data_IF_038425369859
#
_entry.id   IF_038425369859
#
_cell.length_a   1.000
_cell.length_b   1.000
_cell.length_c   1.000
_cell.angle_alpha   90.00
_cell.angle_beta   90.00
_cell.angle_gamma   90.00
#
_symmetry.space_group_name_H-M   'P 1'
#
loop_
_entity.id
_entity.type
_entity.pdbx_description
1 polymer ?
#
# COMPACT_ATOMS: atom_id res chain seq x y z
N UNK A 1 -5.18 32.44 13.12
CA UNK A 1 -6.14 31.65 13.31
C UNK A 1 -6.29 30.08 14.32
N UNK A 2 -4.74 29.57 14.01
CA UNK A 2 -4.58 28.44 14.64
C UNK A 2 -4.00 28.18 16.13
N UNK A 3 -4.64 29.54 16.86
CA UNK A 3 -3.84 29.56 18.48
C UNK A 3 -4.97 29.60 19.35
N UNK A 4 -6.08 29.36 19.19
CA UNK A 4 -7.42 30.08 19.85
C UNK A 4 -7.31 29.09 20.62
N UNK A 5 -6.91 27.68 20.61
CA UNK A 5 -7.26 26.56 21.50
C UNK A 5 -6.08 26.03 21.92
N UNK A 6 -5.55 26.21 22.53
CA UNK A 6 -4.13 25.86 23.31
C UNK A 6 -4.58 24.30 23.51
N UNK A 7 -4.97 24.03 24.36
CA UNK A 7 -5.70 22.71 24.73
C UNK A 7 -6.18 21.60 24.02
N UNK A 8 -6.38 21.82 22.40
CA UNK A 8 -6.35 21.17 21.86
C UNK A 8 -5.01 20.28 21.17
N UNK A 9 -4.08 21.26 21.62
CA UNK A 9 -2.84 20.89 21.07
C UNK A 9 -2.34 20.39 22.34
N UNK A 10 -2.26 20.00 23.29
CA UNK A 10 -1.79 19.95 24.25
C UNK A 10 -0.98 20.87 25.18
N UNK A 11 -1.23 22.14 24.85
CA UNK A 11 -0.15 23.27 25.43
C UNK A 11 -1.10 23.81 26.34
N UNK A 12 0.03 24.47 27.33
CA UNK A 12 -0.55 24.65 29.04
C UNK A 12 -0.34 26.25 28.06
N UNK A 13 0.11 26.64 27.66
CA UNK A 13 -0.01 28.29 27.12
C UNK A 13 0.55 28.60 25.65
N UNK A 14 -0.14 29.87 25.56
CA UNK A 14 0.32 30.35 24.08
C UNK A 14 1.24 31.59 23.89
N UNK A 15 2.37 31.04 25.08
CA UNK A 15 3.56 32.00 24.92
C UNK A 15 4.41 31.62 23.55
N UNK A 16 5.45 32.58 23.38
CA UNK A 16 6.53 32.34 22.41
C UNK A 16 7.44 30.84 22.69
N UNK A 17 7.56 31.27 24.17
CA UNK A 17 8.53 30.00 24.38
C UNK A 17 7.68 28.89 24.06
N UNK A 18 6.97 28.78 24.75
CA UNK A 18 5.67 27.01 24.56
C UNK A 18 5.28 26.54 23.17
N UNK A 19 5.30 27.89 22.04
CA UNK A 19 5.16 27.33 20.75
C UNK A 19 6.29 27.25 20.35
N UNK A 20 7.18 27.88 20.91
CA UNK A 20 8.86 27.16 19.96
C UNK A 20 9.32 25.78 20.41
N UNK A 21 9.00 25.73 21.95
CA UNK A 21 9.43 24.20 22.20
C UNK A 21 8.50 23.23 21.93
N UNK A 22 7.12 23.50 21.54
CA UNK A 22 6.19 22.36 20.89
C UNK A 22 6.79 22.58 19.51
N UNK A 23 6.85 23.40 18.40
CA UNK A 23 7.23 23.40 17.46
C UNK A 23 8.65 22.51 16.82
N UNK A 24 9.25 22.96 17.94
CA UNK A 24 10.69 22.01 17.68
C UNK A 24 10.89 20.78 18.33
N UNK A 25 9.87 20.26 19.23
CA UNK A 25 9.58 19.00 19.06
C UNK A 25 8.86 18.43 18.33
N UNK A 26 8.12 18.81 17.70
CA UNK A 26 7.00 18.40 16.35
C UNK A 26 7.91 18.20 15.54
N UNK A 27 8.83 18.91 14.74
CA UNK A 27 9.85 18.89 13.87
C UNK A 27 10.82 18.03 13.98
N UNK A 28 11.52 17.97 15.08
CA UNK A 28 12.39 16.74 15.61
C UNK A 28 12.09 15.59 15.60
N UNK A 29 10.69 15.53 16.38
CA UNK A 29 9.97 14.02 16.42
C UNK A 29 9.84 13.86 14.66
N UNK A 30 9.07 14.43 13.83
CA UNK A 30 9.01 14.32 12.56
C UNK A 30 10.08 13.82 11.40
N UNK A 31 11.36 14.66 11.42
CA UNK A 31 12.90 14.67 10.98
C UNK A 31 13.46 12.82 11.80
N UNK A 32 13.13 12.65 12.75
CA UNK A 32 13.44 11.30 13.45
C UNK A 32 12.51 10.09 12.55
N UNK A 33 11.57 10.57 12.59
CA UNK A 33 10.78 9.07 12.12
C UNK A 33 11.00 9.22 10.42
N UNK A 34 11.27 10.33 9.70
CA UNK A 34 11.49 10.09 8.08
C UNK A 34 12.86 9.75 7.89
N UNK A 35 14.10 10.25 9.18
CA UNK A 35 15.16 9.16 9.21
C UNK A 35 15.07 7.65 9.38
N UNK A 36 14.34 7.09 10.38
CA UNK A 36 13.72 5.71 10.31
C UNK A 36 13.21 5.36 9.75
N UNK A 37 12.57 6.29 8.58
CA UNK A 37 12.34 5.49 7.16
C UNK A 37 12.98 5.48 6.09
N UNK A 38 13.99 6.11 6.32
CA UNK A 38 14.91 6.14 5.46
C UNK A 38 15.37 7.08 4.55
N UNK A 39 14.01 7.98 4.73
CA UNK A 39 13.55 9.24 3.68
C UNK A 39 14.18 10.29 3.60
N UNK A 40 15.43 10.66 4.56
CA UNK A 40 16.07 11.83 4.89
C UNK A 40 17.72 11.09 5.67
N UNK A 41 18.25 12.27 5.48
CA UNK A 41 19.14 12.00 6.67
C UNK A 41 19.74 13.41 7.17
N UNK A 42 20.09 13.21 8.55
CA UNK A 42 20.98 14.42 9.34
C UNK A 42 22.14 14.33 9.41
N UNK A 43 22.97 15.16 8.58
CA UNK A 43 24.28 14.96 8.38
C UNK A 43 24.77 15.54 9.75
N UNK A 44 25.98 15.03 10.01
CA UNK A 44 27.29 14.88 11.14
C UNK A 44 27.43 16.58 11.82
N UNK A 45 26.88 17.59 11.13
CA UNK A 45 26.58 18.59 11.37
C UNK A 45 25.27 18.75 12.59
N UNK A 46 24.48 18.08 12.50
CA UNK A 46 23.29 18.11 13.52
C UNK A 46 22.28 19.33 12.87
N UNK A 47 22.48 19.95 11.63
CA UNK A 47 21.54 21.07 10.96
C UNK A 47 21.37 20.80 9.76
N UNK A 48 22.27 20.24 8.95
CA UNK A 48 22.03 20.27 7.21
C UNK A 48 21.06 18.28 7.26
N UNK A 49 19.71 19.01 6.60
CA UNK A 49 18.88 18.13 6.38
C UNK A 49 18.93 17.49 4.80
N UNK A 50 19.29 16.02 4.40
CA UNK A 50 19.63 15.68 2.99
C UNK A 50 18.05 14.66 2.39
N UNK A 51 17.71 14.61 1.46
CA UNK A 51 16.46 14.18 1.26
C UNK A 51 17.07 12.57 0.57
N UNK A 52 17.06 11.97 0.94
CA UNK A 52 17.35 10.71 0.59
C UNK A 52 16.53 9.72 -0.80
N UNK A 53 16.48 8.54 -1.83
CA UNK A 53 15.78 8.53 -2.51
C UNK A 53 14.59 8.03 -2.68
N UNK A 54 14.53 7.16 -0.90
CA UNK A 54 13.22 6.62 -0.61
C UNK A 54 12.38 7.60 -0.09
N UNK A 55 12.87 8.91 0.32
CA UNK A 55 11.74 9.94 0.68
C UNK A 55 11.28 10.73 -0.64
N UNK A 56 12.14 11.04 -1.73
CA UNK A 56 12.03 11.08 -2.94
C UNK A 56 10.48 10.07 -3.16
N UNK A 57 11.08 8.88 -3.21
CA UNK A 57 9.76 7.85 -3.57
C UNK A 57 8.64 8.18 -2.94
N UNK A 58 8.65 8.07 -1.40
CA UNK A 58 7.42 8.27 -0.95
C UNK A 58 6.70 9.46 -1.19
N UNK A 59 7.59 10.73 -1.23
CA UNK A 59 6.65 12.20 -1.84
C UNK A 59 5.78 12.21 -3.09
N UNK A 60 6.49 11.46 -4.33
CA UNK A 60 6.74 11.55 -6.01
C UNK A 60 4.61 10.76 -5.92
N UNK A 61 5.25 9.44 -5.27
CA UNK A 61 3.47 8.91 -5.62
C UNK A 61 3.08 8.62 -4.10
N UNK A 62 3.23 9.55 -3.20
CA UNK A 62 2.24 10.36 -2.17
C UNK A 62 1.76 8.98 -1.15
N UNK A 63 3.23 8.19 -0.70
CA UNK A 63 2.72 7.59 -0.08
C UNK A 63 3.72 8.19 1.82
N UNK A 64 2.74 7.07 2.22
CA UNK A 64 3.24 7.04 4.40
C UNK A 64 4.43 7.00 3.89
N UNK A 65 5.49 7.11 4.71
CA UNK A 65 6.59 6.97 4.96
C UNK A 65 7.37 5.62 5.60
N UNK A 66 6.20 5.44 6.22
CA UNK A 66 6.16 3.80 6.95
C UNK A 66 5.85 2.56 6.05
N UNK A 67 5.33 2.77 4.82
CA UNK A 67 5.04 2.31 3.39
C UNK A 67 6.34 2.02 2.94
N UNK A 68 7.01 3.04 2.57
CA UNK A 68 8.49 2.85 2.06
C UNK A 68 9.57 2.13 3.04
N UNK A 69 9.38 2.03 3.90
CA UNK A 69 10.05 1.58 5.00
C UNK A 69 10.50 0.25 4.84
N UNK A 70 8.58 -0.10 5.30
CA UNK A 70 8.52 -1.43 4.71
C UNK A 70 8.92 -2.15 3.42
N UNK A 71 8.84 -1.49 2.28
CA UNK A 71 9.55 -1.66 0.95
C UNK A 71 10.94 -2.53 1.31
N UNK A 72 11.61 -1.26 1.74
CA UNK A 72 13.24 -1.06 1.33
C UNK A 72 13.34 -2.48 2.95
N UNK A 73 12.56 -2.58 3.75
CA UNK A 73 12.94 -4.06 4.97
C UNK A 73 12.11 -5.27 4.52
N UNK A 74 11.44 -5.27 3.89
CA UNK A 74 10.76 -6.54 3.41
C UNK A 74 10.69 -6.72 2.23
N UNK A 75 10.60 -6.17 1.14
CA UNK A 75 9.67 -6.71 0.02
C UNK A 75 10.87 -7.32 -0.86
N UNK A 76 11.82 -8.02 0.02
CA UNK A 76 12.99 -9.15 -0.94
C UNK A 76 12.22 -10.41 -0.83
N UNK A 77 11.57 -10.60 0.19
CA UNK A 77 10.83 -12.00 0.61
C UNK A 77 9.40 -11.64 0.87
N UNK A 78 8.44 -10.86 0.76
CA UNK A 78 7.01 -11.39 0.67
C UNK A 78 6.44 -9.51 -0.28
N UNK A 79 5.44 -9.89 -0.64
CA UNK A 79 4.76 -8.45 -0.47
C UNK A 79 4.30 -7.91 0.52
N UNK A 80 4.51 -6.56 1.03
CA UNK A 80 4.68 -5.85 2.02
C UNK A 80 3.18 -5.28 2.53
N UNK A 81 2.60 -5.35 3.64
CA UNK A 81 1.40 -4.76 3.61
C UNK A 81 1.50 -3.45 4.01
N UNK A 82 1.17 -2.74 2.24
CA UNK A 82 1.21 -1.27 2.49
C UNK A 82 0.26 -0.52 3.94
N UNK A 83 1.15 0.80 4.25
CA UNK A 83 -0.23 1.08 5.42
C UNK A 83 -1.24 1.77 4.70
N UNK A 84 -1.36 2.49 3.30
CA UNK A 84 -1.97 2.70 2.87
C UNK A 84 -3.53 1.75 2.64
N UNK A 85 -3.66 0.88 3.18
CA UNK A 85 -4.83 0.03 2.95
C UNK A 85 -4.95 -0.53 4.55
N UNK A 86 -4.42 -0.16 5.35
CA UNK A 86 -4.82 -0.56 7.20
C UNK A 86 -5.89 0.73 7.48
N UNK A 87 -6.29 1.25 6.77
CA UNK A 87 -7.61 2.12 6.69
C UNK A 87 -8.87 1.55 5.74
N UNK A 88 -8.56 0.29 5.51
CA UNK A 88 -10.29 -0.02 4.73
C UNK A 88 -10.53 -0.80 5.30
N UNK A 89 -12.05 -0.39 5.48
CA UNK A 89 -13.13 -0.82 5.85
C UNK A 89 -13.52 -2.30 6.39
N UNK A 90 -12.77 -2.77 7.46
CA UNK A 90 -13.41 -4.16 8.08
C UNK A 90 -14.45 -4.52 8.34
N UNK A 91 -15.56 -4.35 8.27
CA UNK A 91 -17.43 -4.12 8.85
C UNK A 91 -17.11 -5.41 9.23
N UNK A 92 -18.62 -5.27 10.74
CA UNK A 92 -18.98 -6.67 11.23
C UNK A 92 -19.61 -7.67 10.68
N UNK A 93 -19.25 -8.96 11.08
CA UNK A 93 -19.76 -9.93 10.57
C UNK A 93 -19.04 -10.19 8.90
N UNK A 94 -18.22 -9.17 8.47
CA UNK A 94 -17.28 -9.35 7.08
C UNK A 94 -15.86 -10.57 7.04
N UNK A 95 -15.72 -10.98 8.32
CA UNK A 95 -14.67 -11.83 8.31
C UNK A 95 -15.06 -13.78 8.35
N UNK A 96 -16.53 -13.94 8.31
CA UNK A 96 -17.10 -14.98 7.71
C UNK A 96 -17.00 -14.60 6.31
N UNK A 97 -17.50 -13.27 6.24
CA UNK A 97 -17.61 -12.82 4.26
C UNK A 97 -16.22 -13.73 3.59
N UNK A 98 -14.77 -13.07 4.09
CA UNK A 98 -13.82 -12.83 3.69
C UNK A 98 -12.90 -14.68 3.86
N UNK A 99 -13.80 -15.38 5.00
CA UNK A 99 -13.30 -16.69 5.09
C UNK A 99 -14.05 -17.41 3.61
N UNK A 100 -15.35 -17.19 3.54
CA UNK A 100 -15.99 -17.87 2.69
C UNK A 100 -15.20 -17.47 1.14
N UNK A 101 -15.18 -16.13 0.60
CA UNK A 101 -14.41 -15.72 -0.23
C UNK A 101 -12.88 -16.09 -0.47
N UNK A 102 -12.07 -16.18 0.86
CA UNK A 102 -10.64 -16.75 0.55
C UNK A 102 -11.00 -18.18 0.07
N UNK A 103 -11.75 -19.61 0.60
CA UNK A 103 -11.81 -20.91 0.01
C UNK A 103 -12.20 -20.72 -1.47
N UNK A 104 -12.66 -19.66 -2.46
CA UNK A 104 -12.84 -19.07 -3.90
C UNK A 104 -11.74 -18.79 -4.21
N UNK A 105 -10.56 -18.46 -4.06
CA UNK A 105 -9.75 -17.41 -4.35
C UNK A 105 -8.19 -19.01 -4.56
N UNK A 106 -7.07 -18.68 -5.09
CA UNK A 106 -6.27 -19.47 -5.57
C UNK A 106 -5.02 -19.25 -4.71
N UNK A 107 -4.69 -18.18 -3.81
CA UNK A 107 -3.87 -18.33 -2.56
C UNK A 107 -4.02 -17.83 -1.57
N UNK A 108 -3.72 -19.18 -0.44
CA UNK A 108 -4.29 -19.29 0.79
C UNK A 108 -3.54 -18.20 1.58
N UNK A 109 -4.80 -17.65 2.53
CA UNK A 109 -4.76 -16.40 3.44
C UNK A 109 -4.20 -17.26 4.87
N UNK A 110 -3.61 -16.64 5.77
CA UNK A 110 -3.85 -16.70 7.25
C UNK A 110 -5.48 -16.90 7.74
N UNK A 111 -5.83 -18.06 8.17
CA UNK A 111 -7.22 -18.22 8.71
C UNK A 111 -7.54 -17.61 9.96
N UNK A 112 -6.97 -16.59 10.46
CA UNK A 112 -6.99 -16.15 11.58
C UNK A 112 -6.59 -14.65 11.24
N UNK A 113 -6.77 -13.72 10.19
CA UNK A 113 -6.66 -12.42 9.86
C UNK A 113 -7.54 -12.28 9.01
N UNK A 114 -9.04 -12.53 8.88
CA UNK A 114 -9.61 -12.40 7.90
C UNK A 114 -10.80 -10.97 8.42
N UNK A 115 -10.65 -10.17 9.58
CA UNK A 115 -10.53 -9.07 10.68
C UNK A 115 -9.81 -8.36 10.39
N UNK A 116 -8.27 -8.34 9.42
CA UNK A 116 -7.72 -7.38 9.01
C UNK A 116 -7.64 -7.12 7.34
N UNK A 117 -7.38 -5.34 8.00
CA UNK A 117 -8.09 -4.71 6.13
C UNK A 117 -6.65 -5.26 5.35
N UNK A 118 -5.71 -5.52 5.57
CA UNK A 118 -4.44 -6.19 4.59
C UNK A 118 -5.22 -7.36 4.29
N UNK A 119 -5.41 -8.31 4.96
CA UNK A 119 -6.05 -9.40 4.11
C UNK A 119 -7.36 -9.45 3.74
N UNK A 120 -8.59 -8.56 3.94
CA UNK A 120 -9.48 -8.09 2.69
C UNK A 120 -8.93 -7.60 1.80
N UNK A 121 -7.79 -6.74 1.72
CA UNK A 121 -6.86 -6.44 0.14
C UNK A 121 -6.57 -7.03 -0.25
N UNK A 122 -5.96 -8.28 0.13
CA UNK A 122 -5.23 -9.65 -0.81
C UNK A 122 -6.67 -10.36 -1.26
N UNK A 123 -7.39 -10.42 -0.18
CA UNK A 123 -8.51 -11.35 -1.05
C UNK A 123 -9.50 -10.36 -1.86
N UNK A 124 -9.63 -9.20 -1.94
CA UNK A 124 -9.89 -8.10 -2.77
C UNK A 124 -9.24 -8.08 -4.31
N UNK A 125 -7.32 -8.16 -4.00
CA UNK A 125 -6.95 -8.18 -5.30
C UNK A 125 -7.18 -9.51 -5.70
N UNK A 126 -6.92 -10.78 -5.73
CA UNK A 126 -7.31 -11.59 -6.14
C UNK A 126 -8.64 -12.09 -6.31
N UNK A 127 -9.75 -11.34 -5.98
CA UNK A 127 -11.09 -11.35 -6.46
C UNK A 127 -11.14 -11.01 -7.97
N UNK A 128 -10.31 -9.80 -7.95
CA UNK A 128 -10.40 -8.90 -9.33
C UNK A 128 -9.44 -9.57 -10.25
N UNK A 129 -8.40 -10.29 -10.15
CA UNK A 129 -7.64 -11.29 -10.72
C UNK A 129 -8.37 -12.40 -11.25
N UNK A 130 -8.85 -12.96 -10.61
CA UNK A 130 -10.15 -14.03 -10.86
C UNK A 130 -11.43 -13.83 -11.71
N UNK A 131 -11.70 -12.28 -11.40
CA UNK A 131 -13.19 -11.71 -11.83
C UNK A 131 -14.19 -12.10 -11.19
N UNK A 132 -13.84 -13.18 -10.06
CA UNK A 132 -14.56 -13.90 -9.05
C UNK A 132 -16.42 -12.63 -8.68
N UNK A 133 -16.93 -13.46 -8.50
CA UNK A 133 -17.99 -12.37 -8.07
C UNK A 133 -17.98 -11.96 -6.40
N UNK A 134 -18.32 -10.90 -6.09
CA UNK A 134 -18.07 -10.59 -4.89
C UNK A 134 -19.57 -10.94 -3.75
N UNK A 135 -18.98 -10.71 -2.83
CA UNK A 135 -20.31 -11.32 -1.99
C UNK A 135 -21.12 -10.43 -1.80
N UNK A 136 -21.17 -8.77 -1.88
CA UNK A 136 -22.31 -7.69 -1.82
C UNK A 136 -21.55 -6.67 -2.52
N UNK A 137 -22.51 -5.81 -2.27
CA UNK A 137 -21.78 -4.15 -3.48
C UNK A 137 -20.75 -3.63 -2.49
N UNK A 138 -20.99 -3.38 -1.44
CA UNK A 138 -20.02 -2.67 -0.42
C UNK A 138 -18.55 -3.41 -1.05
N UNK A 139 -18.12 -4.74 -0.93
CA UNK A 139 -17.54 -5.11 -1.40
C UNK A 139 -16.50 -4.91 -2.80
N UNK A 140 -17.63 -4.29 -3.75
CA UNK A 140 -17.27 -3.62 -4.95
C UNK A 140 -17.16 -2.19 -4.52
N UNK A 141 -17.20 -1.49 -3.90
CA UNK A 141 -16.92 -0.35 -3.34
C UNK A 141 -15.13 -0.42 -2.89
N UNK A 142 -15.47 -0.90 -2.30
CA UNK A 142 -14.29 -1.21 -0.95
C UNK A 142 -12.58 -1.87 -2.52
N UNK A 143 -13.12 -2.28 -3.25
CA UNK A 143 -12.76 -3.50 -4.39
C UNK A 143 -11.70 -1.75 -5.48
N UNK A 144 -12.42 -0.70 -5.54
CA UNK A 144 -12.46 0.12 -5.83
C UNK A 144 -11.26 1.43 -5.33
N UNK A 145 -11.62 1.30 -4.07
CA UNK A 145 -10.91 1.75 -3.07
C UNK A 145 -9.37 1.21 -3.26
N UNK A 146 -8.89 0.10 -3.19
CA UNK A 146 -7.88 -0.55 -3.81
C UNK A 146 -7.31 -0.46 -4.43
N UNK A 147 -7.79 -0.83 -5.72
CA UNK A 147 -7.44 -0.65 -7.41
C UNK A 147 -6.52 1.17 -7.11
N UNK A 148 -7.43 2.19 -7.05
CA UNK A 148 -7.33 3.16 -6.82
C UNK A 148 -6.07 3.61 -5.82
N UNK A 149 -5.45 2.91 -5.53
CA UNK A 149 -3.86 2.64 -4.69
C UNK A 149 -2.91 1.72 -5.44
N UNK A 150 -3.32 0.42 -5.81
CA UNK A 150 -2.90 -0.33 -6.22
C UNK A 150 -1.35 0.17 -7.04
N UNK A 151 -1.81 0.88 -8.26
CA UNK A 151 -0.79 1.21 -9.07
C UNK A 151 0.34 2.24 -8.41
N UNK A 152 0.30 3.35 -8.20
CA UNK A 152 0.81 4.26 -7.03
C UNK A 152 1.98 3.59 -6.37
N UNK A 153 1.28 2.31 -5.05
CA UNK A 153 2.07 1.35 -4.68
C UNK A 153 2.75 0.72 -5.11
N UNK A 154 2.51 -0.02 -6.46
CA UNK A 154 3.15 -0.97 -7.18
C UNK A 154 4.69 -0.15 -7.47
N UNK A 155 4.10 0.87 -8.37
CA UNK A 155 5.09 2.03 -8.93
C UNK A 155 6.33 2.43 -8.04
N UNK A 156 6.18 2.80 -6.91
CA UNK A 156 6.63 2.81 -5.61
C UNK A 156 7.70 1.71 -5.13
N UNK A 157 7.11 0.46 -4.99
CA UNK A 157 7.89 -0.82 -5.37
C UNK A 157 8.86 -1.05 -5.89
N UNK A 158 8.44 -0.65 -7.49
CA UNK A 158 9.59 -0.94 -8.10
C UNK A 158 10.27 -0.17 -8.50
N UNK A 159 10.30 0.86 -7.81
CA UNK A 159 11.47 1.81 -7.97
C UNK A 159 12.36 1.60 -6.72
N UNK A 160 11.90 1.38 -5.54
CA UNK A 160 12.72 0.77 -4.25
C UNK A 160 12.98 0.00 -4.79
N UNK A 161 12.49 -1.58 -5.50
CA UNK A 161 13.50 -2.63 -6.19
C UNK A 161 14.72 -2.41 -6.99
N UNK A 162 14.40 -1.29 -8.26
CA UNK A 162 15.44 -1.02 -8.59
C UNK A 162 16.32 -0.14 -8.23
N UNK A 163 16.05 0.59 -7.06
CA UNK A 163 17.05 1.50 -6.51
C UNK A 163 18.12 0.15 -5.73
N UNK A 164 17.86 -0.60 -5.39
CA UNK A 164 18.11 -1.84 -4.38
C UNK A 164 18.83 -3.06 -5.79
N UNK A 165 18.45 -2.47 -6.69
CA UNK A 165 18.84 -3.24 -7.89
C UNK A 165 18.52 -4.84 -8.04
N UNK A 166 17.24 -5.33 -7.11
CA UNK A 166 16.31 -6.19 -7.18
C UNK A 166 15.75 -6.80 -8.43
N UNK A 167 16.40 -7.49 -9.11
CA UNK A 167 15.78 -7.82 -10.87
C UNK A 167 14.40 -8.72 -10.61
N UNK A 168 14.74 -9.17 -9.76
CA UNK A 168 13.81 -10.42 -9.51
C UNK A 168 12.80 -10.21 -9.12
N UNK A 169 12.49 -9.14 -8.20
CA UNK A 169 11.36 -8.21 -7.34
C UNK A 169 10.92 -7.28 -8.23
N UNK A 170 11.40 -6.79 -8.59
CA UNK A 170 11.40 -5.78 -9.96
C UNK A 170 10.58 -6.42 -10.84
N UNK A 171 10.75 -7.59 -11.52
CA UNK A 171 10.03 -8.44 -13.11
C UNK A 171 8.74 -9.21 -11.73
N UNK A 172 8.47 -9.50 -10.89
CA UNK A 172 7.20 -9.77 -9.92
C UNK A 172 6.66 -8.73 -10.15
N UNK A 173 6.92 -7.45 -10.04
CA UNK A 173 5.86 -6.40 -9.58
C UNK A 173 5.56 -5.68 -10.95
N UNK A 174 6.52 -5.70 -11.82
CA UNK A 174 5.87 -5.83 -12.75
C UNK A 174 4.78 -6.35 -13.62
N UNK A 175 5.05 -7.98 -13.06
CA UNK A 175 3.65 -8.71 -13.62
C UNK A 175 2.60 -8.36 -13.09
N UNK A 176 2.82 -7.99 -11.93
CA UNK A 176 1.34 -7.42 -10.69
C UNK A 176 0.94 -6.51 -10.82
N UNK A 177 1.57 -5.19 -11.76
CA UNK A 177 1.39 -4.70 -12.46
C UNK A 177 -0.22 -5.00 -13.59
N UNK A 178 0.72 -6.01 -14.08
CA UNK A 178 -0.37 -5.97 -15.37
C UNK A 178 -1.75 -6.77 -14.92
N UNK A 179 -1.23 -7.99 -13.83
CA UNK A 179 -2.46 -8.15 -13.30
C UNK A 179 -3.31 -7.48 -12.94
N UNK A 180 -2.90 -6.06 -11.82
CA UNK A 180 -3.97 -5.57 -11.63
C UNK A 180 -4.73 -4.73 -12.60
N UNK A 181 -4.02 -4.09 -13.80
CA UNK A 181 -4.28 -3.47 -14.93
C UNK A 181 -5.67 -4.05 -15.58
N UNK A 182 -5.60 -5.27 -15.74
CA UNK A 182 -5.94 -6.50 -16.95
C UNK A 182 -6.82 -6.96 -16.01
N UNK A 183 -7.22 -6.90 -14.98
CA UNK A 183 -7.78 -8.34 -13.81
C UNK A 183 -7.46 -9.31 -14.37
N UNK A 184 -6.80 -9.85 -14.35
CA UNK A 184 -6.50 -11.67 -14.85
C UNK A 184 -4.85 -11.81 -13.98
N UNK A 185 -4.90 -13.07 -13.89
CA UNK A 185 -4.19 -13.99 -13.76
C UNK A 185 -2.55 -13.99 -14.33
N UNK A 186 -1.44 -13.52 -13.98
CA UNK A 186 -0.17 -14.26 -14.88
C UNK A 186 -0.35 -15.23 -15.87
N UNK A 187 -1.16 -16.34 -15.22
CA UNK A 187 -0.85 -18.09 -16.06
C UNK A 187 -1.95 -17.53 -16.75
N UNK A 188 -3.25 -16.64 -17.07
CA UNK A 188 -3.86 -16.65 -18.10
C UNK A 188 -3.61 -16.30 -19.40
N UNK A 189 -4.25 -17.15 -20.22
CA UNK A 189 -4.00 -16.88 -21.48
C UNK A 189 -3.96 -15.19 -22.27
N UNK A 190 -2.88 -14.59 -22.41
CA UNK A 190 -3.03 -13.28 -22.83
C UNK A 190 -4.26 -12.81 -24.01
N UNK A 191 -4.66 -14.24 -24.38
CA UNK A 191 -6.10 -13.53 -25.72
C UNK A 191 -7.12 -13.28 -25.11
N UNK A 192 -7.25 -13.48 -23.76
CA UNK A 192 -8.17 -13.30 -22.71
C UNK A 192 -8.30 -11.79 -22.17
N UNK A 193 -7.30 -10.71 -22.67
CA UNK A 193 -7.40 -9.08 -22.37
C UNK A 193 -7.73 -8.86 -23.49
N UNK A 194 -8.17 -9.34 -24.66
CA UNK A 194 -9.13 -8.67 -25.70
C UNK A 194 -10.80 -8.91 -25.54
N UNK A 195 -11.54 -8.04 -25.25
CA UNK A 195 -12.78 -7.48 -25.19
C UNK A 195 -13.69 -8.65 -25.99
N UNK A 196 -14.80 -9.66 -25.08
CA UNK A 196 -15.81 -10.30 -25.95
C UNK A 196 -14.93 -11.72 -26.17
N UNK A 197 -13.50 -11.72 -25.64
CA UNK A 197 -12.82 -13.49 -25.82
C UNK A 197 -12.97 -13.74 -24.50
N UNK A 198 -13.84 -15.03 -24.36
CA UNK A 198 -14.13 -15.70 -23.33
C UNK A 198 -13.13 -17.20 -23.23
N UNK A 199 -12.92 -17.72 -22.18
CA UNK A 199 -12.33 -18.85 -21.66
C UNK A 199 -12.35 -20.22 -23.12
N UNK A 200 -14.23 -19.91 -23.32
CA UNK A 200 -14.34 -21.07 -24.00
C UNK A 200 -14.00 -21.11 -25.77
N UNK A 201 -13.63 -19.42 -25.70
CA UNK A 201 -13.37 -18.84 -27.38
C UNK A 201 -11.60 -19.84 -27.52
N UNK A 202 -10.88 -19.88 -26.66
CA UNK A 202 -9.48 -19.82 -27.11
C UNK A 202 -9.15 -21.43 -27.99
N UNK A 203 -9.87 -22.21 -27.91
CA UNK A 203 -9.39 -23.74 -28.16
C UNK A 203 -10.09 -22.87 -30.48
N UNK A 204 -10.35 -22.23 -30.56
CA UNK A 204 -10.05 -21.22 -31.71
C UNK A 204 -8.90 -20.79 -32.30
N UNK A 205 -7.95 -21.02 -31.27
CA UNK A 205 -6.52 -20.02 -31.37
C UNK A 205 -5.47 -21.20 -31.32
N UNK A 206 -5.72 -22.66 -31.11
CA UNK A 206 -4.96 -23.65 -31.11
C UNK A 206 -4.19 -23.87 -32.64
#
# INVERSE_FOLDING_TARGET
>A
MCVSLCSYYNLDDVSHDTINKYLSTLVEGALRDLERSYCMEIQEDGRTIEALTYGRISSYYYLKHQTIRMFKERLRAEMPDAEEYAELPVRHNEDQLNSQLAQQLPLAVAPHSYDNAHTKTHLLLQAHFSRAALPCTDYGTDTKTVLDNAIRISQAMLDVAANEGWLVTALSICNLVQMIVQGRWLTDSSLLTLPHLEQQDLHLFR
#
